data_IF_004659732465
#
_entry.id   IF_004659732465
#
_cell.length_a   1.000
_cell.length_b   1.000
_cell.length_c   1.000
_cell.angle_alpha   90.00
_cell.angle_beta   90.00
_cell.angle_gamma   90.00
#
_symmetry.space_group_name_H-M   'P 1'
#
loop_
_entity.id
_entity.type
_entity.pdbx_description
1 polymer ?
#
# COMPACT_ATOMS: atom_id res chain seq x y z
N UNK A 1 -26.11 -8.60 21.63
CA UNK A 1 -24.76 -7.41 21.43
C UNK A 1 -24.01 -7.57 20.23
N UNK A 2 -23.82 -6.99 19.02
CA UNK A 2 -23.26 -6.50 17.72
C UNK A 2 -21.58 -7.45 17.99
N UNK A 3 -21.35 -7.95 16.95
CA UNK A 3 -20.00 -8.30 16.66
C UNK A 3 -20.10 -8.31 15.09
N UNK A 4 -19.63 -7.49 14.17
CA UNK A 4 -19.80 -7.38 13.11
C UNK A 4 -18.37 -7.87 12.67
N UNK A 5 -18.42 -8.93 12.33
CA UNK A 5 -17.11 -10.11 11.62
C UNK A 5 -16.14 -8.70 11.22
N UNK A 6 -14.64 -9.52 11.88
CA UNK A 6 -13.25 -8.71 11.25
C UNK A 6 -13.25 -8.91 10.05
N UNK A 7 -13.45 -7.19 9.63
CA UNK A 7 -12.45 -7.02 8.64
C UNK A 7 -11.03 -7.60 8.80
N UNK A 8 -10.19 -8.60 8.44
CA UNK A 8 -9.22 -8.65 8.44
C UNK A 8 -8.34 -7.23 8.02
N UNK A 9 -8.25 -7.06 9.17
CA UNK A 9 -7.76 -5.36 9.53
C UNK A 9 -6.22 -5.72 8.34
N UNK A 10 -6.20 -4.91 7.82
CA UNK A 10 -4.99 -4.65 6.81
C UNK A 10 -3.99 -3.74 8.01
N UNK A 11 -4.04 -3.23 8.85
CA UNK A 11 -3.74 -2.40 9.58
C UNK A 11 -2.21 -3.68 9.93
N UNK A 12 -1.19 -3.33 9.80
CA UNK A 12 -0.04 -3.95 10.31
C UNK A 12 0.54 -5.29 9.11
N UNK A 13 -0.23 -4.64 7.96
CA UNK A 13 -0.22 -5.94 6.96
C UNK A 13 0.87 -5.47 5.90
N UNK A 14 1.78 -5.81 5.10
CA UNK A 14 2.27 -5.54 4.30
C UNK A 14 1.93 -5.71 2.62
N UNK A 15 1.35 -4.96 1.82
CA UNK A 15 0.89 -4.75 0.65
C UNK A 15 2.05 -4.32 -0.42
N UNK A 16 1.53 -5.11 -1.91
CA UNK A 16 2.45 -4.90 -2.76
C UNK A 16 1.37 -4.38 -4.08
N UNK A 17 1.51 -3.51 -4.79
CA UNK A 17 0.76 -2.90 -5.77
C UNK A 17 0.15 -4.28 -6.83
N UNK A 18 -0.44 -4.43 -6.93
CA UNK A 18 -1.05 -5.15 -8.45
C UNK A 18 -0.49 -4.76 -9.56
N UNK A 19 0.59 -5.82 -9.49
CA UNK A 19 1.28 -5.67 -10.94
C UNK A 19 1.03 -6.70 -12.25
N UNK A 20 1.07 -6.26 -13.52
CA UNK A 20 1.46 -7.80 -14.71
C UNK A 20 3.00 -7.56 -14.86
N UNK A 21 2.85 -8.36 -15.76
CA UNK A 21 4.03 -8.91 -16.70
C UNK A 21 3.48 -8.32 -18.21
N UNK A 22 4.42 -7.45 -18.81
CA UNK A 22 4.34 -6.88 -20.13
C UNK A 22 4.85 -7.92 -21.56
N UNK A 23 4.05 -7.59 -22.30
CA UNK A 23 4.78 -8.53 -23.58
C UNK A 23 6.41 -8.53 -23.70
N UNK A 24 7.07 -7.37 -23.26
CA UNK A 24 8.49 -6.91 -22.95
C UNK A 24 9.14 -7.67 -21.90
N UNK A 25 8.76 -8.10 -20.56
CA UNK A 25 9.05 -8.79 -19.87
C UNK A 25 8.92 -8.02 -18.51
N UNK A 26 8.90 -6.52 -18.62
CA UNK A 26 9.24 -5.51 -17.65
C UNK A 26 7.38 -5.81 -16.87
N UNK A 27 7.61 -5.46 -15.63
CA UNK A 27 6.87 -5.23 -13.94
C UNK A 27 6.14 -3.85 -14.62
N UNK A 28 5.18 -3.53 -14.33
CA UNK A 28 4.17 -2.53 -14.28
C UNK A 28 3.16 -2.84 -13.80
N UNK A 29 1.90 -2.05 -13.49
CA UNK A 29 1.27 -1.74 -12.57
C UNK A 29 -0.40 -2.32 -13.56
N UNK A 30 -1.06 -3.30 -12.80
CA UNK A 30 -2.12 -4.02 -13.45
C UNK A 30 -3.21 -2.93 -13.81
N UNK A 31 -3.36 -1.85 -13.05
CA UNK A 31 -4.09 -0.47 -13.31
C UNK A 31 -3.69 1.00 -12.58
N UNK A 32 -3.66 2.19 -13.13
CA UNK A 32 -3.49 2.85 -12.40
C UNK A 32 -3.67 3.05 -10.35
N UNK A 33 -3.03 3.51 -9.99
CA UNK A 33 -3.02 3.39 -8.24
C UNK A 33 -2.68 4.75 -8.02
N UNK A 34 -4.08 5.52 -7.29
CA UNK A 34 -3.96 6.60 -7.16
C UNK A 34 -3.39 6.68 -5.07
N UNK A 35 -2.51 7.47 -4.95
CA UNK A 35 -2.54 8.06 -3.37
C UNK A 35 -3.27 9.63 -3.47
N UNK A 36 -4.22 9.40 -2.64
CA UNK A 36 -5.14 10.42 -1.93
C UNK A 36 -4.93 10.85 -0.48
N UNK A 37 -4.77 12.13 -0.17
CA UNK A 37 -4.38 12.85 0.91
C UNK A 37 -5.26 12.85 2.37
N UNK A 38 -6.10 12.57 1.74
CA UNK A 38 -7.20 11.93 2.64
C UNK A 38 -7.98 11.00 1.75
N UNK A 39 -8.91 9.62 3.09
CA UNK A 39 -9.64 8.95 2.63
C UNK A 39 -10.90 8.88 1.91
N UNK A 40 -10.72 10.11 0.26
CA UNK A 40 -12.03 10.66 -0.20
C UNK A 40 -11.52 10.56 -1.36
N UNK A 41 -12.69 9.84 -1.96
CA UNK A 41 -12.40 10.30 -3.84
C UNK A 41 -12.14 11.76 -4.17
N UNK A 42 -12.83 12.48 -3.77
CA UNK A 42 -12.47 13.91 -4.05
C UNK A 42 -11.54 14.77 -3.54
N UNK A 43 -10.82 13.96 -2.86
CA UNK A 43 -9.26 14.80 -1.78
C UNK A 43 -8.44 14.65 -3.06
N UNK A 44 -7.55 15.54 -2.80
CA UNK A 44 -5.95 15.42 -4.01
C UNK A 44 -5.65 14.35 -4.08
N UNK A 45 -5.48 13.96 -5.01
CA UNK A 45 -4.43 12.65 -5.27
C UNK A 45 -3.51 12.69 -6.61
N UNK A 46 -2.31 11.84 -6.10
CA UNK A 46 -1.40 11.59 -7.55
C UNK A 46 -1.45 10.28 -7.68
N UNK A 47 -0.69 10.08 -8.63
CA UNK A 47 -0.18 8.41 -9.69
C UNK A 47 0.59 7.99 -8.55
N UNK A 48 0.69 6.67 -7.97
CA UNK A 48 1.66 5.97 -7.86
C UNK A 48 2.43 5.50 -8.62
N UNK A 49 3.48 6.00 -8.27
CA UNK A 49 4.88 5.75 -9.55
C UNK A 49 5.98 4.68 -8.82
N UNK A 50 5.83 4.43 -7.49
CA UNK A 50 6.79 3.37 -6.91
C UNK A 50 6.09 1.66 -7.06
N UNK A 51 7.11 0.45 -7.67
CA UNK A 51 6.91 -0.47 -7.47
C UNK A 51 7.05 -1.11 -6.44
N UNK A 52 6.75 -1.00 -5.07
CA UNK A 52 7.90 -0.93 -3.54
C UNK A 52 6.25 -1.58 -3.31
N UNK A 53 6.95 -2.24 -2.08
CA UNK A 53 6.27 -2.53 -0.74
C UNK A 53 5.95 -1.68 0.69
N UNK A 54 4.84 -1.62 0.53
CA UNK A 54 4.16 -0.74 2.02
C UNK A 54 3.50 -1.28 3.07
N UNK A 55 3.68 -1.14 4.18
CA UNK A 55 3.00 -1.09 4.89
C UNK A 55 1.71 -0.44 5.66
N UNK A 56 0.76 -1.17 6.23
CA UNK A 56 -0.40 -0.59 6.57
C UNK A 56 -0.58 0.04 7.83
N UNK A 57 -0.75 1.37 8.27
CA UNK A 57 -0.82 1.69 9.22
C UNK A 57 -2.37 2.31 9.65
N UNK A 58 -3.14 2.66 8.61
CA UNK A 58 -4.71 2.05 9.54
C UNK A 58 -5.55 2.29 7.76
N UNK A 59 -6.68 1.58 8.61
CA UNK A 59 -7.64 1.70 7.52
C UNK A 59 -9.01 2.69 8.35
N UNK A 60 -10.10 3.28 6.65
CA UNK A 60 -10.98 3.79 6.74
C UNK A 60 -12.18 2.94 6.15
N UNK A 61 -13.05 3.83 6.00
CA UNK A 61 -14.59 3.17 5.13
C UNK A 61 -14.03 3.65 4.10
N UNK A 62 -14.53 2.64 3.09
CA UNK A 62 -14.73 2.54 1.44
C UNK A 62 -13.88 2.25 1.06
N UNK A 63 -12.92 1.15 1.68
CA UNK A 63 -11.76 0.45 1.83
C UNK A 63 -10.60 1.20 1.46
N UNK A 64 -10.67 2.17 1.78
CA UNK A 64 -9.53 2.69 2.22
C UNK A 64 -8.20 2.74 3.23
N UNK A 65 -7.11 2.00 2.61
CA UNK A 65 -5.87 2.26 3.81
C UNK A 65 -4.45 2.97 3.73
N UNK A 66 -4.07 3.42 4.65
CA UNK A 66 -2.73 4.09 4.87
C UNK A 66 -1.74 3.54 4.60
N UNK A 67 -0.98 4.05 3.51
CA UNK A 67 0.29 3.21 3.68
C UNK A 67 1.47 3.98 3.98
N UNK A 68 2.24 3.51 4.20
CA UNK A 68 3.83 4.04 5.07
C UNK A 68 4.90 3.12 4.17
N UNK A 69 6.16 3.76 4.10
CA UNK A 69 7.04 2.96 3.77
C UNK A 69 7.50 1.92 4.43
N UNK A 70 8.17 0.86 3.90
CA UNK A 70 8.49 -0.19 4.92
C UNK A 70 10.36 0.13 4.97
N UNK A 71 11.24 -0.23 5.78
CA UNK A 71 12.71 -0.27 5.61
C UNK A 71 12.69 -0.74 4.40
N UNK A 72 14.29 -0.41 4.04
CA UNK A 72 14.63 -0.33 2.08
C UNK A 72 16.05 -0.83 2.89
N UNK A 73 16.32 -2.06 2.48
CA UNK A 73 17.48 -2.78 2.85
C UNK A 73 19.03 -2.84 1.34
N UNK A 74 18.89 -1.67 0.31
CA UNK A 74 19.31 -0.93 -0.20
C UNK A 74 20.09 0.26 0.20
N UNK A 75 19.66 0.97 1.34
CA UNK A 75 20.49 2.27 2.03
C UNK A 75 21.30 1.56 2.99
N UNK A 76 22.08 2.40 3.25
CA UNK A 76 23.10 1.91 4.40
C UNK A 76 22.47 1.96 5.94
N UNK A 77 20.73 3.12 6.14
CA UNK A 77 20.65 2.56 6.59
C UNK A 77 19.15 1.91 6.78
N UNK A 78 18.40 1.09 6.87
CA UNK A 78 17.36 1.01 6.15
C UNK A 78 16.16 1.53 7.26
N UNK A 79 16.10 1.07 8.44
CA UNK A 79 15.14 2.31 9.14
C UNK A 79 15.10 3.46 8.85
N UNK A 80 16.27 4.56 7.97
CA UNK A 80 15.68 5.87 7.84
C UNK A 80 14.69 6.29 7.24
N UNK A 81 13.90 5.37 6.20
CA UNK A 81 13.05 5.70 5.35
C UNK A 81 11.80 5.45 5.71
N UNK A 82 12.12 4.12 6.40
CA UNK A 82 10.77 3.64 7.47
C UNK A 82 9.52 4.02 7.94
N UNK A 83 8.24 3.96 8.07
CA UNK A 83 7.10 4.59 8.51
C UNK A 83 6.89 5.74 8.13
N UNK A 84 7.36 6.08 7.01
CA UNK A 84 7.09 7.52 6.30
C UNK A 84 5.64 7.64 5.96
N UNK A 85 4.81 8.38 6.23
CA UNK A 85 3.42 8.19 5.45
C UNK A 85 3.62 8.45 4.03
N UNK A 86 2.90 7.99 3.11
CA UNK A 86 2.55 8.36 1.69
C UNK A 86 1.67 8.69 1.23
N UNK A 87 0.12 8.02 2.02
CA UNK A 87 -0.99 8.89 2.00
C UNK A 87 -1.97 7.57 1.91
N UNK A 88 -3.42 7.93 1.33
CA UNK A 88 -4.66 6.82 1.17
C UNK A 88 -4.36 6.45 0.13
N UNK A 89 -4.77 4.65 0.22
CA UNK A 89 -5.27 4.32 -1.17
C UNK A 89 -5.96 3.09 -1.10
N UNK A 90 -6.94 2.87 -2.18
CA UNK A 90 -8.11 1.54 -2.08
C UNK A 90 -6.58 0.47 -1.89
N UNK A 91 -7.51 -0.49 -0.56
CA UNK A 91 -7.18 -1.79 -0.51
C UNK A 91 -6.71 -2.55 -1.88
N UNK A 92 -7.76 -2.40 -2.74
CA UNK A 92 -8.37 -3.51 -3.95
C UNK A 92 -7.51 -3.32 -4.64
N UNK A 93 -6.39 -1.91 -4.62
CA UNK A 93 -5.51 -2.11 -5.65
C UNK A 93 -3.89 -2.77 -5.28
N UNK A 94 -3.79 -3.51 -3.93
CA UNK A 94 -2.76 -4.14 -3.92
C UNK A 94 -3.18 -5.68 -3.50
N UNK A 95 -2.24 -6.50 -3.19
CA UNK A 95 -2.58 -7.62 -2.96
C UNK A 95 -1.81 -7.73 -1.44
N UNK A 96 -1.59 -8.91 -0.62
CA UNK A 96 -1.28 -8.82 0.79
C UNK A 96 -0.34 -9.53 0.39
N UNK A 97 0.91 -9.08 1.02
CA UNK A 97 2.10 -9.57 1.22
C UNK A 97 2.36 -10.27 2.49
N UNK A 98 2.82 -11.06 2.55
CA UNK A 98 3.76 -12.10 3.95
C UNK A 98 4.01 -10.83 4.32
N UNK A 99 4.23 -10.89 5.99
CA UNK A 99 4.92 -9.50 6.76
C UNK A 99 6.66 -9.79 6.60
N UNK A 100 7.12 -11.14 6.12
CA UNK A 100 8.35 -11.21 5.53
C UNK A 100 8.95 -10.92 4.25
N UNK A 101 7.62 -10.60 3.49
CA UNK A 101 7.85 -9.84 2.05
C UNK A 101 8.02 -8.49 2.26
N UNK A 102 8.25 -7.64 3.52
CA UNK A 102 8.27 -5.95 3.21
C UNK A 102 9.54 -5.48 2.89
N UNK A 103 10.87 -6.06 2.52
CA UNK A 103 12.03 -5.67 2.13
C UNK A 103 12.34 -5.06 1.38
#
# INVERSE_FOLDING_TARGET
MTSPVQAASYVGQCVFPKTEITKAGMMKLKRPVFIYASPDESSSKQSLQALTAFSVKAAAKGGYIQLVTVPDYDLANPDSVAGKVIGWAKSSDFDLQDLRNCD
#
